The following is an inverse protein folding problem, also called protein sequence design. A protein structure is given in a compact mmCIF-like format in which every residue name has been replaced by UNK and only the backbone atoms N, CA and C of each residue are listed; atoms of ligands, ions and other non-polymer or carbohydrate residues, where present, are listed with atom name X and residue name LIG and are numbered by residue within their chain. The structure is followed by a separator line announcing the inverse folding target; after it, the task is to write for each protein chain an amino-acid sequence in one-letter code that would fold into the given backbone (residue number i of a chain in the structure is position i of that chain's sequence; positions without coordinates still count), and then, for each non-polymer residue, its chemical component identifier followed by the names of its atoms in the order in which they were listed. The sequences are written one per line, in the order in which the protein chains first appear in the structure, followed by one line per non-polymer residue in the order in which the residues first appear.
data_IF_310560589029
#
_entry.id   IF_310560589029
#
_cell.length_a   1.000
_cell.length_b   1.000
_cell.length_c   1.000
_cell.angle_alpha   90.00
_cell.angle_beta   90.00
_cell.angle_gamma   90.00
#
_symmetry.space_group_name_H-M   'P 1'
#
loop_
_entity.id
_entity.type
_entity.pdbx_description
1 polymer ?
#
# COMPACT_ATOMS: atom_id res chain seq x y z
N UNK A 1 -10.01 -22.38 15.83
CA UNK A 1 -8.85 -22.02 15.34
C UNK A 1 -9.49 -20.98 14.44
N UNK A 2 -8.48 -20.04 14.49
CA UNK A 2 -8.37 -18.46 13.84
C UNK A 2 -8.56 -18.42 12.15
N UNK A 3 -9.96 -18.22 11.54
CA UNK A 3 -9.29 -18.04 9.95
C UNK A 3 -8.82 -16.86 10.06
N UNK A 4 -7.30 -16.62 9.06
CA UNK A 4 -6.95 -15.41 8.51
C UNK A 4 -8.08 -14.70 8.39
N UNK A 5 -8.36 -13.31 8.47
CA UNK A 5 -8.85 -12.27 8.38
C UNK A 5 -9.19 -11.70 6.70
N UNK A 6 -9.87 -11.58 5.89
CA UNK A 6 -9.52 -11.42 4.49
C UNK A 6 -9.20 -9.89 4.15
N UNK A 7 -8.56 -9.71 4.78
CA UNK A 7 -7.55 -8.21 4.83
C UNK A 7 -6.25 -8.22 4.40
N UNK A 8 -5.87 -9.28 4.91
CA UNK A 8 -4.10 -9.58 4.22
C UNK A 8 -4.01 -9.90 3.14
N UNK A 9 -4.93 -10.38 2.11
CA UNK A 9 -4.82 -11.25 0.75
C UNK A 9 -5.54 -10.22 0.02
N UNK A 10 -6.37 -9.45 0.42
CA UNK A 10 -6.61 -8.17 -0.50
C UNK A 10 -5.58 -6.84 -0.64
N UNK A 11 -5.05 -6.36 0.42
CA UNK A 11 -3.79 -5.72 0.56
C UNK A 11 -2.78 -6.05 -0.36
N UNK A 12 -2.30 -6.89 -0.42
CA UNK A 12 -1.48 -7.53 -1.13
C UNK A 12 -1.94 -7.88 -2.54
N UNK A 13 -3.42 -8.22 -2.83
CA UNK A 13 -4.03 -8.14 -4.02
C UNK A 13 -3.74 -6.66 -4.63
N UNK A 14 -4.01 -5.64 -3.76
CA UNK A 14 -3.64 -4.34 -4.90
C UNK A 14 -2.49 -3.84 -4.87
N UNK A 15 -1.48 -4.13 -3.86
CA UNK A 15 -0.19 -3.66 -4.49
C UNK A 15 0.29 -4.53 -5.90
N UNK A 16 0.49 -5.79 -5.81
CA UNK A 16 0.67 -6.88 -6.94
C UNK A 16 -0.41 -6.51 -8.45
N UNK A 17 -1.63 -5.58 -8.03
CA UNK A 17 -1.98 -5.62 -9.23
C UNK A 17 -2.09 -3.82 -9.67
N UNK A 18 -1.61 -2.97 -8.84
CA UNK A 18 -1.06 -1.72 -9.38
C UNK A 18 0.81 -1.85 -9.64
N UNK A 19 1.35 -2.86 -9.57
CA UNK A 19 2.43 -3.52 -10.21
C UNK A 19 2.37 -3.52 -11.40
N UNK A 20 0.95 -4.80 -11.84
CA UNK A 20 0.92 -5.09 -12.77
C UNK A 20 0.42 -4.46 -13.99
N UNK A 21 -0.05 -3.48 -13.45
CA UNK A 21 -0.66 -2.37 -14.26
C UNK A 21 0.40 -1.29 -14.64
N UNK A 22 1.33 -1.19 -13.91
CA UNK A 22 2.61 -0.44 -14.28
C UNK A 22 3.49 -0.98 -14.92
N UNK A 23 3.66 -2.56 -15.17
CA UNK A 23 4.22 -3.01 -15.91
C UNK A 23 3.84 -3.33 -17.58
N UNK A 24 1.97 -3.14 -17.23
CA UNK A 24 1.66 -2.93 -18.85
C UNK A 24 1.63 -1.83 -19.39
N UNK A 25 1.42 -0.59 -18.96
CA UNK A 25 1.97 0.92 -19.29
C UNK A 25 3.31 0.78 -20.17
N UNK A 26 4.41 0.29 -19.32
CA UNK A 26 5.63 0.04 -19.90
C UNK A 26 5.97 -0.74 -21.16
N UNK A 27 5.52 -1.84 -21.06
CA UNK A 27 5.38 -2.43 -22.13
C UNK A 27 4.50 -1.55 -23.19
N UNK A 28 3.51 -1.24 -23.40
CA UNK A 28 3.00 -0.66 -24.13
C UNK A 28 3.97 0.49 -24.53
N UNK A 29 4.53 1.22 -23.79
CA UNK A 29 5.83 2.58 -23.89
C UNK A 29 7.04 2.03 -24.34
N UNK A 30 7.39 0.50 -23.86
CA UNK A 30 8.25 -0.35 -25.21
C UNK A 30 8.03 -0.60 -26.65
N UNK A 31 6.67 -1.03 -27.04
CA UNK A 31 6.36 -1.09 -28.25
C UNK A 31 6.09 0.48 -29.02
N UNK A 32 6.00 1.43 -28.48
CA UNK A 32 5.87 2.87 -28.66
C UNK A 32 7.11 3.52 -28.90
N UNK A 33 8.23 3.06 -28.16
CA UNK A 33 9.74 3.40 -27.80
C UNK A 33 10.32 2.61 -29.14
N UNK A 34 10.52 1.08 -29.08
CA UNK A 34 10.93 0.53 -30.64
C UNK A 34 10.48 1.06 -32.25
N UNK A 35 8.73 2.10 -32.33
CA UNK A 35 8.53 2.85 -32.94
C UNK A 35 9.56 4.16 -33.81
N UNK A 36 9.45 4.85 -32.79
CA UNK A 36 9.93 6.29 -32.83
C UNK A 36 11.39 6.81 -32.80
N UNK A 37 12.20 6.70 -31.86
CA UNK A 37 13.50 7.18 -31.70
C UNK A 37 14.64 6.70 -31.06
N UNK A 38 15.77 6.45 -31.33
CA UNK A 38 16.95 5.88 -30.82
C UNK A 38 17.68 6.77 -29.91
N UNK A 39 16.77 7.43 -28.55
CA UNK A 39 17.43 7.35 -27.22
C UNK A 39 17.64 6.17 -26.70
N UNK A 40 18.68 5.80 -26.52
CA UNK A 40 19.49 4.77 -25.76
C UNK A 40 18.85 4.62 -24.66
N UNK A 41 18.03 2.93 -24.96
CA UNK A 41 17.77 2.00 -24.27
C UNK A 41 18.19 1.52 -23.04
N UNK A 42 19.64 1.79 -23.15
CA UNK A 42 20.67 1.31 -22.27
C UNK A 42 20.37 2.49 -21.04
N UNK A 43 20.04 3.98 -21.54
CA UNK A 43 20.10 5.11 -20.35
C UNK A 43 18.90 5.12 -19.29
N UNK A 44 17.32 4.25 -20.14
CA UNK A 44 16.49 4.03 -19.56
C UNK A 44 15.73 2.40 -19.31
N UNK A 45 17.39 1.72 -19.59
CA UNK A 45 17.29 0.34 -18.32
C UNK A 45 18.41 1.13 -17.52
N UNK A 46 18.89 2.09 -17.28
CA UNK A 46 19.70 2.31 -16.83
C UNK A 46 18.29 3.34 -15.23
N UNK A 47 17.74 4.13 -15.67
CA UNK A 47 16.31 4.39 -15.11
C UNK A 47 15.93 3.31 -14.32
N UNK A 48 15.50 2.48 -15.19
CA UNK A 48 14.43 1.27 -14.25
C UNK A 48 15.28 0.07 -13.66
N UNK A 49 16.52 0.27 -13.64
CA UNK A 49 17.29 -0.84 -12.91
C UNK A 49 17.44 0.31 -11.61
N UNK A 50 17.77 1.33 -11.56
CA UNK A 50 17.75 2.01 -10.41
C UNK A 50 15.91 2.26 -9.58
N UNK A 51 14.80 2.18 -10.45
CA UNK A 51 13.51 2.31 -10.17
C UNK A 51 12.89 0.60 -9.43
N UNK A 52 14.02 0.27 -10.13
CA UNK A 52 13.75 -1.58 -9.59
C UNK A 52 14.61 -2.15 -8.46
N UNK A 53 16.07 -1.57 -8.25
CA UNK A 53 16.66 -1.20 -6.76
C UNK A 53 16.32 -0.47 -6.23
N UNK A 54 15.55 0.37 -6.27
CA UNK A 54 14.65 1.50 -5.28
C UNK A 54 13.58 1.07 -5.03
N UNK A 55 12.59 -0.42 -5.85
CA UNK A 55 11.64 -0.89 -5.83
C UNK A 55 12.78 -1.91 -4.42
N UNK A 56 12.13 -1.28 -3.08
CA UNK A 56 12.53 -2.21 -1.88
C UNK A 56 11.97 -3.29 -1.80
N UNK A 57 11.78 -4.78 -2.21
CA UNK A 57 11.83 -6.19 -1.83
C UNK A 57 11.97 -6.16 -0.38
N UNK A 58 12.85 -5.76 0.49
CA UNK A 58 12.46 -5.37 1.53
C UNK A 58 10.75 -4.50 2.30
N UNK A 59 10.14 -4.60 1.34
CA UNK A 59 8.35 -3.76 1.79
C UNK A 59 8.02 -5.45 1.44
N UNK A 60 8.15 -6.53 0.97
CA UNK A 60 7.90 -7.85 1.98
C UNK A 60 7.88 -8.32 3.16
N UNK A 61 7.39 -8.57 3.34
CA UNK A 61 7.36 -8.92 5.06
C UNK A 61 8.89 -10.08 5.83
N UNK A 62 9.83 -8.87 5.41
CA UNK A 62 11.51 -9.33 6.10
C UNK A 62 12.02 -8.01 6.51
N UNK A 63 12.83 -8.51 7.82
CA UNK A 63 13.03 -7.79 8.54
C UNK A 63 12.93 -7.92 10.40
N UNK A 64 13.18 -7.34 11.36
CA UNK A 64 12.84 -7.58 12.49
C UNK A 64 11.58 -6.29 12.79
N UNK A 65 10.60 -7.20 13.24
CA UNK A 65 9.74 -6.22 13.71
C UNK A 65 8.54 -6.62 14.55
N UNK A 66 7.82 -6.02 15.21
CA UNK A 66 6.74 -6.28 16.70
C UNK A 66 5.53 -5.57 16.35
N UNK A 67 4.42 -6.57 16.35
CA UNK A 67 3.30 -5.69 15.74
C UNK A 67 1.93 -5.64 16.89
N UNK A 68 1.16 -4.48 17.32
CA UNK A 68 0.28 -4.55 18.35
C UNK A 68 -1.02 -4.27 17.84
N UNK A 69 -2.19 -4.53 18.61
CA UNK A 69 -3.37 -4.48 17.77
C UNK A 69 -3.95 -3.83 19.34
N UNK A 70 -4.45 -2.42 19.28
CA UNK A 70 -5.79 -2.70 19.80
C UNK A 70 -7.05 -2.11 19.47
N UNK A 71 -7.93 -2.85 20.20
CA UNK A 71 -9.52 -3.24 20.41
C UNK A 71 -10.31 -1.92 20.64
N UNK A 72 -11.46 -1.91 20.22
CA UNK A 72 -12.72 -1.46 20.64
C UNK A 72 -12.99 -2.57 21.56
N UNK A 73 -14.55 -2.00 22.23
CA UNK A 73 -15.12 -2.57 23.21
C UNK A 73 -16.23 -4.36 21.89
N UNK A 74 -16.19 -3.73 20.84
CA UNK A 74 -17.14 -5.16 20.37
C UNK A 74 -16.06 -5.84 19.75
N UNK A 75 -14.37 -5.93 20.21
CA UNK A 75 -13.75 -6.70 19.73
C UNK A 75 -13.16 -6.27 18.26
N UNK A 76 -13.27 -4.96 17.81
CA UNK A 76 -12.90 -4.75 16.61
C UNK A 76 -11.82 -3.88 16.77
N UNK A 77 -10.88 -4.14 15.44
CA UNK A 77 -9.32 -3.87 15.94
C UNK A 77 -9.49 -1.92 15.26
N UNK A 78 -8.99 -1.51 16.05
CA UNK A 78 -9.26 0.10 15.84
C UNK A 78 -7.72 0.11 15.41
N UNK A 79 -6.58 -0.07 15.96
CA UNK A 79 -5.39 0.40 15.59
C UNK A 79 -4.33 -0.97 15.36
N UNK A 80 -3.81 -0.75 14.36
CA UNK A 80 -2.40 -1.58 14.39
C UNK A 80 -1.24 -0.76 14.22
N UNK A 81 -0.30 -0.97 15.02
CA UNK A 81 1.39 -0.39 15.29
C UNK A 81 2.29 -1.76 14.57
N UNK A 82 2.93 -1.12 14.14
CA UNK A 82 4.22 -1.72 13.70
C UNK A 82 5.99 -1.20 14.15
N UNK A 83 6.77 -2.06 15.03
CA UNK A 83 8.06 -1.45 15.71
C UNK A 83 9.18 -1.86 14.87
N UNK A 84 10.30 -1.27 14.45
CA UNK A 84 11.07 -2.38 14.18
C UNK A 84 11.69 -1.10 12.41
N UNK A 85 12.26 -2.46 12.13
CA UNK A 85 12.67 -1.92 10.14
C UNK A 85 12.24 -1.19 9.60
N UNK A 86 10.37 -1.20 9.82
CA UNK A 86 9.60 -0.16 8.88
C UNK A 86 8.29 -0.23 10.21
N UNK A 87 8.47 0.92 11.05
CA UNK A 87 7.52 1.18 11.62
C UNK A 87 6.33 2.40 11.00
N UNK A 88 5.42 1.74 11.04
CA UNK A 88 4.12 2.67 10.73
C UNK A 88 2.74 2.58 11.55
N UNK A 89 1.77 2.97 11.50
CA UNK A 89 0.52 3.27 12.51
C UNK A 89 -0.47 3.02 11.86
N UNK A 90 -1.75 1.90 11.55
CA UNK A 90 -2.69 2.33 11.02
C UNK A 90 -4.04 1.98 12.06
N UNK A 91 -4.36 2.82 11.34
CA UNK A 91 -6.24 3.35 12.09
C UNK A 91 -7.36 2.95 11.68
N UNK A 92 -8.08 2.29 11.86
CA UNK A 92 -9.10 1.50 11.56
C UNK A 92 -10.40 2.67 11.65
N UNK A 93 -11.29 2.63 11.01
CA UNK A 93 -12.89 3.30 11.36
C UNK A 93 -13.84 1.96 10.74
N UNK A 94 -14.61 1.83 11.38
CA UNK A 94 -16.06 0.85 10.84
C UNK A 94 -17.13 1.64 10.85
N UNK A 95 -18.35 0.87 10.34
CA UNK A 95 -19.63 1.69 9.82
C UNK A 95 -19.97 1.25 11.52
N UNK A 96 -21.07 2.70 11.38
CA UNK A 96 -21.91 2.68 12.69
C UNK A 96 -23.02 1.66 13.06
N UNK A 97 -23.60 1.37 12.47
CA UNK A 97 -24.33 0.56 11.70
C UNK A 97 -24.45 -1.18 12.62
N UNK A 98 -23.53 -1.56 13.35
CA UNK A 98 -22.96 -2.42 14.08
C UNK A 98 -22.85 -3.97 13.07
N UNK A 99 -22.32 -3.15 11.78
CA UNK A 99 -21.85 -4.71 10.89
C UNK A 99 -20.73 -4.98 10.62
N UNK A 100 -19.98 -4.37 11.68
CA UNK A 100 -18.32 -4.66 11.91
C UNK A 100 -17.34 -4.27 10.55
N UNK A 101 -18.16 -3.79 9.54
CA UNK A 101 -17.58 -3.48 8.07
C UNK A 101 -16.36 -2.44 8.66
N UNK A 102 -15.56 -2.11 7.52
CA UNK A 102 -14.45 -1.38 7.64
C UNK A 102 -15.10 -0.35 6.92
N UNK A 103 -15.02 1.32 7.18
CA UNK A 103 -15.82 2.51 6.70
C UNK A 103 -14.41 2.80 6.20
N UNK A 104 -12.94 3.09 6.77
CA UNK A 104 -12.28 3.61 6.16
C UNK A 104 -10.61 3.16 7.33
N UNK A 105 -9.97 3.52 6.83
CA UNK A 105 -8.15 2.80 7.23
C UNK A 105 -7.30 4.03 6.77
N UNK A 106 -6.37 4.70 7.42
CA UNK A 106 -5.51 5.34 7.35
C UNK A 106 -4.23 4.58 7.92
N UNK A 107 -2.83 4.25 7.16
CA UNK A 107 -1.95 4.02 7.58
C UNK A 107 -0.71 5.37 7.31
N UNK A 108 0.18 5.05 8.28
CA UNK A 108 1.31 6.49 8.52
C UNK A 108 2.29 5.42 8.79
N UNK A 109 3.48 5.73 7.81
CA UNK A 109 4.93 5.56 8.19
C UNK A 109 5.39 6.69 7.51
N UNK A 110 7.08 6.74 7.97
CA UNK A 110 8.51 7.06 7.87
C UNK A 110 9.18 6.83 6.40
N UNK A 111 9.19 7.50 5.33
CA UNK A 111 10.10 7.13 4.12
C UNK A 111 11.73 7.29 4.68
N UNK A 112 12.76 6.49 3.79
CA UNK A 112 13.67 6.41 3.45
C UNK A 112 14.56 7.78 3.47
N UNK A 113 13.30 9.10 3.30
CA UNK A 113 14.21 10.73 2.72
C UNK A 113 13.56 10.67 4.06
N UNK A 114 12.65 10.42 4.94
CA UNK A 114 12.37 11.39 6.34
C UNK A 114 11.03 12.07 6.07
N UNK A 115 10.67 11.40 5.28
CA UNK A 115 9.19 12.03 4.48
C UNK A 115 7.82 11.25 5.45
N UNK A 116 6.97 12.19 5.74
CA UNK A 116 5.49 11.19 6.84
C UNK A 116 5.17 10.83 5.25
N UNK A 117 4.50 9.62 5.29
CA UNK A 117 3.51 9.36 4.12
C UNK A 117 2.41 8.75 4.50
N UNK A 118 1.39 9.48 4.19
CA UNK A 118 0.05 8.69 4.89
C UNK A 118 -1.36 8.05 4.04
N UNK A 119 -1.74 7.15 3.93
CA UNK A 119 -2.14 6.51 2.89
C UNK A 119 -3.88 6.18 3.42
N UNK A 120 -4.75 6.99 2.90
CA UNK A 120 -6.32 6.85 3.81
C UNK A 120 -6.86 5.93 2.60
N UNK A 121 -7.42 4.97 2.76
CA UNK A 121 -8.78 4.40 2.33
C UNK A 121 -9.86 4.08 2.70
N UNK A 122 -10.97 4.67 2.02
CA UNK A 122 -12.36 3.78 2.61
C UNK A 122 -13.11 3.31 1.52
N UNK A 123 -13.67 2.57 1.79
CA UNK A 123 -14.38 1.13 1.30
C UNK A 123 -16.05 1.49 1.21
N UNK A 124 -15.93 0.93 -0.04
CA UNK A 124 -17.28 1.36 -0.49
C UNK A 124 -18.46 -0.43 -0.49
N UNK A 125 -19.64 -0.29 -0.21
CA UNK A 125 -19.96 -1.75 0.31
C UNK A 125 -21.14 -1.62 -1.07
N UNK A 126 -21.54 -3.02 -1.76
CA UNK A 126 -23.27 -3.27 -1.56
C UNK A 126 -23.30 -4.78 -0.94
N UNK A 127 -24.33 -5.06 -0.35
CA UNK A 127 -25.24 -6.11 0.29
C UNK A 127 -24.04 -7.16 0.67
N UNK A 128 -22.78 -6.05 1.65
CA UNK A 128 -21.98 -6.93 2.21
C UNK A 128 -21.16 -6.82 1.63
N UNK A 129 -20.77 -7.17 0.29
CA UNK A 129 -19.39 -6.96 -0.29
C UNK A 129 -18.68 -5.73 -0.90
N UNK A 130 -17.59 -5.93 -0.90
CA UNK A 130 -16.61 -4.92 -1.68
C UNK A 130 -16.64 -4.31 -2.70
N UNK A 131 -17.35 -3.37 -2.87
CA UNK A 131 -17.34 -3.01 -4.49
C UNK A 131 -16.47 -2.17 -4.68
N UNK A 132 -15.71 -1.45 -4.25
CA UNK A 132 -14.69 -0.51 -4.44
C UNK A 132 -14.13 0.32 -3.52
N UNK A 133 -12.53 0.49 -3.59
CA UNK A 133 -11.59 1.56 -2.36
C UNK A 133 -11.27 2.83 -3.11
N UNK A 134 -11.78 3.78 -2.39
CA UNK A 134 -10.86 4.73 -2.60
C UNK A 134 -9.72 5.35 -1.85
N UNK A 135 -8.56 5.63 -2.57
CA UNK A 135 -7.77 5.52 -2.17
C UNK A 135 -6.79 7.19 -1.94
N UNK A 136 -6.46 7.97 -1.02
CA UNK A 136 -5.58 8.82 -1.39
C UNK A 136 -4.38 8.55 -0.30
N UNK A 137 -3.09 9.29 -0.93
CA UNK A 137 -1.95 9.77 -0.20
C UNK A 137 -1.32 10.79 -0.35
N UNK A 138 -1.14 11.06 1.10
CA UNK A 138 -0.48 12.46 1.14
C UNK A 138 0.96 12.45 1.68
N UNK A 139 2.04 13.17 1.49
CA UNK A 139 3.67 13.30 1.82
C UNK A 139 3.72 14.35 2.31
N UNK A 140 4.46 14.69 3.58
CA UNK A 140 4.77 15.61 4.51
C UNK A 140 5.99 15.28 4.72
N UNK A 141 6.50 16.97 4.20
CA UNK A 141 8.24 16.66 4.05
C UNK A 141 8.76 17.31 5.47
N UNK A 142 9.95 16.58 6.35
CA UNK A 142 10.23 16.90 7.46
C UNK A 142 10.95 18.44 7.16
N UNK A 143 10.31 18.94 8.53
CA UNK A 143 10.65 20.76 8.91
C UNK A 143 11.87 20.70 8.81
N UNK A 144 12.46 21.84 8.16
CA UNK A 144 14.13 22.22 7.55
C UNK A 144 14.81 22.68 8.87
#
# INVERSE_FOLDING_TARGET
MSNPTKILEYDLGIELQNLLDELKLVNEDIKLANAESGKKISQRLKEIEENVMSFNMNKLETGNFNEFFTYDADSNVIQHEVTGDNPSVTEYGYKEDGSGELKDSTKTFIDTNGNTITIHKTYMYTDGNITGIATSTTVTLPEA
#
